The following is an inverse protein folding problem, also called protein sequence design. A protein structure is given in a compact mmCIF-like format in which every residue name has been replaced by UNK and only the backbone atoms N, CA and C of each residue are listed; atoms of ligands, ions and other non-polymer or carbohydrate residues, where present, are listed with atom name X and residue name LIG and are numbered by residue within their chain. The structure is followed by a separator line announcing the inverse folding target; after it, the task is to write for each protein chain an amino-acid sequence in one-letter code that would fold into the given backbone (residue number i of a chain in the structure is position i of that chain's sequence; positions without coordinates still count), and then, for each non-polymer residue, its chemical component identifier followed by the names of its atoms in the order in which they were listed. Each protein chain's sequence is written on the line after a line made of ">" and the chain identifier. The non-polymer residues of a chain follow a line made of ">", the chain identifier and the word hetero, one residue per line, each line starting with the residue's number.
data_IF_340593984508
#
_entry.id   IF_340593984508
#
_cell.length_a   1.000
_cell.length_b   1.000
_cell.length_c   1.000
_cell.angle_alpha   90.00
_cell.angle_beta   90.00
_cell.angle_gamma   90.00
#
_symmetry.space_group_name_H-M   'P 1'
#
loop_
_entity.id
_entity.type
_entity.pdbx_description
1 polymer ?
#
# COMPACT_ATOMS: atom_id res chain seq x y z
N UNK A 1 1.73 12.48 -15.21
CA UNK A 1 1.41 10.97 -16.29
C UNK A 1 1.32 9.55 -15.80
N UNK A 2 2.33 8.88 -15.65
CA UNK A 2 2.29 7.76 -15.20
C UNK A 2 1.53 7.19 -13.46
N UNK A 3 2.08 7.75 -12.34
CA UNK A 3 1.81 7.87 -11.58
C UNK A 3 0.25 8.52 -11.36
N UNK A 4 -0.23 9.31 -12.25
CA UNK A 4 -1.54 9.96 -12.24
C UNK A 4 -2.65 8.80 -12.83
N UNK A 5 -1.80 8.08 -13.35
CA UNK A 5 -2.56 6.45 -14.42
C UNK A 5 -2.74 5.59 -13.53
N UNK A 6 -2.07 5.20 -12.78
CA UNK A 6 -1.65 4.14 -11.58
C UNK A 6 -3.01 4.39 -10.76
N UNK A 7 -2.40 6.22 -9.98
CA UNK A 7 -3.45 6.10 -8.86
C UNK A 7 -5.18 6.14 -9.73
N UNK A 8 -5.65 6.67 -10.73
CA UNK A 8 -6.65 6.71 -11.65
C UNK A 8 -7.12 4.90 -11.79
N UNK A 9 -6.41 4.13 -12.31
CA UNK A 9 -6.35 2.88 -12.08
C UNK A 9 -6.53 2.10 -10.96
N UNK A 10 -6.15 2.65 -9.22
CA UNK A 10 -6.34 2.37 -8.49
C UNK A 10 -7.95 3.15 -8.07
N UNK A 11 -8.85 4.19 -8.67
CA UNK A 11 -8.92 4.22 -8.39
C UNK A 11 -10.64 4.05 -9.16
N UNK A 12 -10.19 3.49 -10.43
CA UNK A 12 -10.84 2.47 -11.05
C UNK A 12 -11.32 1.33 -10.89
N UNK A 13 -10.43 0.78 -10.33
CA UNK A 13 -10.75 -1.00 -9.90
C UNK A 13 -11.63 -0.50 -8.37
N UNK A 14 -11.14 0.52 -7.62
CA UNK A 14 -11.97 1.04 -6.66
C UNK A 14 -13.39 0.94 -6.94
N UNK A 15 -14.11 1.79 -8.18
CA UNK A 15 -15.14 1.54 -8.63
C UNK A 15 -15.51 -0.02 -9.46
N UNK A 16 -15.07 -0.92 -9.30
CA UNK A 16 -15.27 -2.15 -9.45
C UNK A 16 -15.41 -3.07 -9.23
N UNK A 17 -14.57 -2.72 -7.47
CA UNK A 17 -14.75 -3.48 -6.78
C UNK A 17 -16.22 -3.46 -5.62
N UNK A 18 -17.26 -2.27 -5.80
CA UNK A 18 -18.04 -1.83 -5.02
C UNK A 18 -18.10 -1.05 -3.69
N UNK A 19 -18.00 0.12 -3.96
CA UNK A 19 -18.04 0.71 -2.64
C UNK A 19 -19.67 1.73 -2.58
N UNK A 20 -20.18 1.42 -1.83
CA UNK A 20 -21.40 1.97 -1.38
C UNK A 20 -21.23 3.59 0.03
N UNK A 21 -20.52 4.68 -0.51
CA UNK A 21 -20.51 6.47 -0.43
C UNK A 21 -19.81 6.57 0.68
N UNK A 22 -19.57 7.71 0.94
CA UNK A 22 -18.85 8.78 1.70
C UNK A 22 -19.14 8.14 3.07
N UNK A 23 -18.73 7.32 3.57
CA UNK A 23 -18.40 6.78 5.23
C UNK A 23 -16.91 8.28 5.87
N UNK A 24 -17.60 8.55 6.82
CA UNK A 24 -16.89 9.68 7.42
C UNK A 24 -15.93 8.86 8.58
N UNK A 25 -14.94 8.38 8.89
CA UNK A 25 -14.29 7.95 9.84
C UNK A 25 -13.56 8.74 10.80
N UNK A 26 -13.79 9.19 11.54
CA UNK A 26 -13.50 10.05 12.94
C UNK A 26 -11.74 9.56 13.27
N UNK A 27 -10.51 10.68 12.80
CA UNK A 27 -9.60 10.35 13.02
C UNK A 27 -9.25 10.23 14.72
N UNK A 28 -9.86 10.51 15.87
CA UNK A 28 -9.99 10.40 17.05
C UNK A 28 -10.99 9.62 18.00
N UNK A 29 -10.60 8.39 17.84
CA UNK A 29 -11.22 7.28 18.78
C UNK A 29 -11.08 7.10 20.08
N UNK A 30 -11.65 7.21 21.13
CA UNK A 30 -12.15 6.64 22.42
C UNK A 30 -11.02 5.70 23.02
N UNK A 31 -10.18 6.19 23.67
CA UNK A 31 -8.62 5.48 23.99
C UNK A 31 -9.50 3.95 24.38
N UNK A 32 -10.16 3.69 25.13
CA UNK A 32 -10.89 2.52 25.14
C UNK A 32 -11.47 1.64 23.98
N UNK A 33 -11.54 2.01 23.15
CA UNK A 33 -11.81 1.55 21.94
C UNK A 33 -10.56 0.57 21.17
N UNK A 34 -9.23 1.60 21.33
CA UNK A 34 -7.68 0.52 20.72
C UNK A 34 -7.23 -0.11 21.70
N UNK A 35 -7.29 0.70 23.19
CA UNK A 35 -6.58 -0.48 24.21
C UNK A 35 -7.44 -2.35 24.01
N UNK A 36 -6.20 -3.16 24.27
CA UNK A 36 -6.17 -4.29 24.19
C UNK A 36 -6.30 -5.00 22.95
N UNK A 37 -6.25 -4.33 21.79
CA UNK A 37 -6.51 -4.98 20.93
C UNK A 37 -5.02 -5.59 19.43
N UNK A 38 -4.17 -4.75 20.04
CA UNK A 38 -2.97 -5.05 19.43
C UNK A 38 -1.76 -6.20 20.22
N UNK A 39 -2.32 -6.28 21.13
CA UNK A 39 -1.51 -6.64 22.05
C UNK A 39 -0.62 -6.11 22.38
N UNK A 40 1.42 -6.45 22.26
CA UNK A 40 2.41 -5.59 22.71
C UNK A 40 2.18 -3.96 21.89
N UNK A 41 1.91 -4.23 20.48
CA UNK A 41 2.06 -2.71 19.84
C UNK A 41 1.05 -1.64 20.72
N UNK A 42 -0.23 -2.24 21.35
CA UNK A 42 -0.72 -0.66 21.88
C UNK A 42 0.21 0.07 23.05
N UNK A 43 1.36 -0.22 23.13
CA UNK A 43 1.96 0.51 23.81
C UNK A 43 2.62 1.83 22.83
N UNK A 44 2.67 1.66 21.65
CA UNK A 44 2.73 2.44 20.07
C UNK A 44 1.94 3.21 19.84
N UNK A 45 0.48 3.45 20.70
CA UNK A 45 -0.13 4.34 20.61
C UNK A 45 -0.06 6.18 20.84
N UNK A 46 -0.57 6.75 20.07
CA UNK A 46 -0.49 8.54 20.11
C UNK A 46 -1.95 8.44 21.03
N UNK A 47 -1.64 9.00 22.17
CA UNK A 47 -2.75 9.48 23.15
C UNK A 47 -2.92 11.37 22.75
N UNK A 48 -4.25 11.51 23.30
CA UNK A 48 -4.05 13.42 23.08
C UNK A 48 -4.27 13.35 24.35
N UNK A 49 -3.60 14.96 24.74
CA UNK A 49 -3.38 15.58 26.10
C UNK A 49 -5.04 15.57 26.72
N UNK A 50 -5.46 15.13 28.08
CA UNK A 50 -6.35 14.85 28.89
C UNK A 50 -6.52 16.93 28.79
N UNK A 51 -8.13 17.05 28.64
CA UNK A 51 -8.32 18.48 28.38
C UNK A 51 -10.03 18.67 29.05
N UNK A 52 -10.27 17.43 30.14
CA UNK A 52 -11.39 17.47 31.05
C UNK A 52 -12.88 16.86 30.23
N UNK A 53 -12.30 16.18 29.30
CA UNK A 53 -13.60 15.55 28.31
C UNK A 53 -12.96 14.20 28.28
N UNK A 54 -13.53 13.69 26.99
CA UNK A 54 -13.28 11.92 26.59
C UNK A 54 -11.51 11.75 26.49
N UNK A 55 -10.85 10.70 27.25
CA UNK A 55 -10.00 10.11 26.40
C UNK A 55 -9.90 9.65 25.42
N UNK A 56 -8.58 10.48 23.96
CA UNK A 56 -9.42 9.64 22.79
C UNK A 56 -7.75 9.96 22.41
N UNK A 57 -7.40 8.98 21.55
CA UNK A 57 -6.03 8.17 20.97
C UNK A 57 -6.50 8.37 19.62
N UNK A 58 -4.99 8.63 18.38
CA UNK A 58 -5.19 8.67 17.22
C UNK A 58 -5.20 7.12 17.10
N UNK A 59 -5.85 6.89 15.53
CA UNK A 59 -6.19 5.07 15.26
C UNK A 59 -4.80 4.80 14.92
N UNK A 60 -4.35 3.35 15.50
CA UNK A 60 -3.02 2.96 14.49
C UNK A 60 -3.29 2.11 13.78
N UNK A 61 -4.24 1.38 13.12
CA UNK A 61 -4.89 1.24 11.83
C UNK A 61 -6.36 1.64 11.33
N UNK A 62 -6.41 0.55 10.56
CA UNK A 62 -7.93 1.04 9.93
C UNK A 62 -9.11 -0.04 10.39
N UNK A 63 -8.24 -0.90 10.86
CA UNK A 63 -9.09 -2.59 10.79
C UNK A 63 -9.78 -2.33 11.97
N UNK A 64 -9.49 -2.15 13.57
CA UNK A 64 -9.69 -1.94 14.65
C UNK A 64 -11.28 -0.72 14.30
N UNK A 65 -10.63 0.53 13.69
CA UNK A 65 -12.24 1.26 13.31
C UNK A 65 -13.31 0.83 12.55
N UNK A 66 -12.99 0.19 12.05
CA UNK A 66 -14.08 -0.65 10.82
C UNK A 66 -14.54 -1.61 11.80
N UNK A 67 -14.23 -2.60 12.46
CA UNK A 67 -14.84 -4.00 13.44
C UNK A 67 -15.73 -2.89 14.38
N UNK A 68 -15.60 -1.61 15.25
CA UNK A 68 -16.21 -0.46 15.58
C UNK A 68 -17.58 -0.28 15.12
N UNK A 69 -17.41 0.08 13.68
CA UNK A 69 -17.90 1.05 12.80
C UNK A 69 -19.01 -0.39 12.49
N UNK A 70 -18.48 -1.50 12.30
CA UNK A 70 -19.79 -2.64 12.00
C UNK A 70 -20.26 -3.09 12.92
N UNK A 71 -20.17 -2.80 13.99
CA UNK A 71 -20.65 -3.16 15.55
C UNK A 71 -21.83 -1.86 15.91
N UNK A 72 -21.34 -0.75 15.97
CA UNK A 72 -21.94 0.42 16.14
C UNK A 72 -23.30 0.42 15.07
N UNK A 73 -23.13 0.07 14.00
CA UNK A 73 -24.14 -0.07 13.06
C UNK A 73 -25.01 -0.94 13.10
N UNK A 74 -24.59 -2.15 13.73
CA UNK A 74 -25.09 -3.74 13.48
C UNK A 74 -25.11 -4.44 12.20
N UNK A 75 -23.92 -4.34 11.23
CA UNK A 75 -24.39 -4.20 10.00
C UNK A 75 -23.17 -5.71 10.10
N UNK A 76 -23.83 -6.73 9.50
CA UNK A 76 -23.28 -8.20 9.40
C UNK A 76 -22.88 -8.34 8.33
N UNK A 77 -22.67 -8.04 7.09
CA UNK A 77 -22.27 -7.85 5.66
C UNK A 77 -22.05 -6.43 5.16
N UNK A 78 -20.85 -6.62 4.58
CA UNK A 78 -20.24 -5.35 3.70
C UNK A 78 -18.81 -5.81 3.49
N UNK A 79 -18.59 -5.40 1.81
CA UNK A 79 -17.53 -5.99 1.44
C UNK A 79 -17.18 -3.30 1.22
N UNK A 80 -15.69 -3.17 1.62
CA UNK A 80 -15.21 -1.79 1.78
C UNK A 80 -13.77 -1.85 1.08
N UNK A 81 -13.42 -0.97 1.08
CA UNK A 81 -11.79 -0.31 0.80
C UNK A 81 -12.16 1.31 1.81
N UNK A 82 -10.97 1.06 2.27
CA UNK A 82 -10.41 2.72 2.85
C UNK A 82 -9.03 2.90 3.22
N UNK A 83 -8.59 4.21 2.35
CA UNK A 83 -7.27 5.00 2.42
C UNK A 83 -7.31 5.91 2.96
N UNK A 84 -6.48 6.02 3.84
CA UNK A 84 -6.44 6.60 5.09
C UNK A 84 -4.96 6.41 5.76
N UNK A 85 -4.67 7.75 6.32
CA UNK A 85 -3.34 7.91 7.43
C UNK A 85 -3.50 7.28 8.72
N UNK A 86 -2.66 6.77 9.51
CA UNK A 86 -2.27 6.23 10.74
C UNK A 86 -1.36 6.56 11.57
N UNK A 87 -1.47 6.57 12.55
CA UNK A 87 -0.10 6.97 13.64
C UNK A 87 0.14 6.24 14.51
N UNK A 88 1.78 5.94 14.13
CA UNK A 88 2.27 4.91 15.07
C UNK A 88 3.60 5.38 15.54
N UNK A 89 4.07 5.37 17.12
CA UNK A 89 5.38 5.32 18.00
C UNK A 89 6.25 4.85 17.52
N UNK A 90 6.31 4.27 16.27
CA UNK A 90 7.35 3.32 15.67
C UNK A 90 8.74 3.83 16.46
N UNK A 91 9.83 3.50 15.96
CA UNK A 91 11.29 3.89 15.79
C UNK A 91 11.26 4.26 14.27
N UNK A 92 11.48 5.86 13.62
CA UNK A 92 11.74 5.95 12.36
C UNK A 92 12.79 5.48 11.55
N UNK A 93 12.37 4.82 10.18
CA UNK A 93 13.47 4.52 9.58
C UNK A 93 13.25 5.31 8.13
N UNK A 94 13.52 6.72 8.13
CA UNK A 94 12.98 7.49 6.55
C UNK A 94 13.57 6.74 5.37
N UNK A 95 14.78 5.57 5.50
CA UNK A 95 15.26 5.11 3.98
C UNK A 95 14.57 4.44 4.39
N UNK A 96 13.90 3.43 4.85
CA UNK A 96 12.63 2.14 4.93
C UNK A 96 11.55 2.33 4.33
N UNK A 97 10.93 3.64 4.56
CA UNK A 97 9.75 4.23 4.35
C UNK A 97 9.08 3.90 5.72
N UNK A 98 9.52 4.01 6.79
CA UNK A 98 9.01 3.77 7.97
C UNK A 98 8.87 4.90 8.69
N UNK A 99 7.77 5.10 8.89
CA UNK A 99 7.50 6.82 9.61
C UNK A 99 6.02 6.98 10.60
N UNK A 100 6.22 7.97 11.29
CA UNK A 100 5.47 7.40 12.31
C UNK A 100 3.68 8.11 12.07
N UNK A 101 3.57 8.62 10.77
CA UNK A 101 2.27 9.50 9.92
C UNK A 101 2.24 8.39 8.34
N UNK A 102 1.68 7.59 8.38
CA UNK A 102 1.75 7.29 6.88
C UNK A 102 -0.05 6.66 6.51
N UNK A 103 -0.15 6.71 5.12
CA UNK A 103 -1.10 5.88 4.33
C UNK A 103 -1.24 4.01 4.87
N UNK A 104 -2.11 4.06 4.89
CA UNK A 104 -3.22 3.01 4.95
C UNK A 104 -3.91 2.76 3.87
N UNK A 105 -3.89 1.66 2.65
CA UNK A 105 -5.04 1.45 2.03
C UNK A 105 -5.51 0.04 1.85
N UNK A 106 -6.69 0.37 3.03
CA UNK A 106 -7.23 -1.06 3.47
C UNK A 106 -8.31 -2.16 2.76
N UNK A 107 -8.51 -3.08 2.34
CA UNK A 107 -9.64 -3.69 1.55
C UNK A 107 -10.19 -4.59 2.89
N UNK A 108 -11.51 -4.87 2.66
CA UNK A 108 -12.14 -5.63 3.82
C UNK A 108 -13.49 -6.44 3.65
N UNK A 109 -13.48 -7.74 3.67
CA UNK A 109 -14.85 -8.20 3.40
C UNK A 109 -14.88 -8.99 4.41
N UNK A 110 -16.26 -7.98 5.24
CA UNK A 110 -17.27 -8.79 6.40
C UNK A 110 -18.20 -9.45 6.25
N UNK A 111 -18.84 -10.53 6.81
CA UNK A 111 -19.83 -11.37 6.54
C UNK A 111 -19.62 -12.97 6.86
N UNK A 112 -20.69 -13.81 7.14
CA UNK A 112 -20.24 -15.04 6.89
C UNK A 112 -20.86 -15.53 5.40
N UNK A 113 -19.94 -16.20 4.93
CA UNK A 113 -19.84 -16.58 3.68
C UNK A 113 -19.27 -18.09 3.29
N UNK A 114 -19.34 -18.69 2.11
CA UNK A 114 -18.64 -20.21 2.64
C UNK A 114 -17.03 -20.17 2.29
N UNK A 115 -16.44 -21.56 2.61
CA UNK A 115 -14.95 -21.08 3.15
C UNK A 115 -14.13 -20.93 2.48
N UNK A 116 -13.34 -19.55 2.49
CA UNK A 116 -12.02 -19.43 1.96
C UNK A 116 -12.47 -18.56 0.21
N UNK A 117 -13.79 -18.12 0.16
CA UNK A 117 -13.82 -17.55 -1.48
C UNK A 117 -13.31 -15.99 -0.92
N UNK A 118 -13.86 -15.58 0.00
CA UNK A 118 -13.46 -14.16 0.01
C UNK A 118 -11.42 -14.11 0.03
N UNK A 119 -11.19 -15.33 1.40
CA UNK A 119 -9.96 -14.90 1.43
C UNK A 119 -9.46 -15.33 0.25
N UNK A 120 -9.66 -15.86 -1.06
CA UNK A 120 -9.30 -16.22 -2.16
C UNK A 120 -8.90 -14.20 -3.21
N UNK A 121 -10.22 -14.28 -2.62
CA UNK A 121 -10.34 -12.67 -3.51
C UNK A 121 -9.31 -11.72 -3.38
N UNK A 122 -9.48 -11.53 -1.39
CA UNK A 122 -8.31 -10.98 -1.04
C UNK A 122 -7.06 -10.77 -1.58
N UNK A 123 -6.45 -11.96 -1.52
CA UNK A 123 -4.81 -12.25 -2.30
C UNK A 123 -5.07 -12.44 -3.57
N UNK A 124 -6.15 -12.70 -4.51
CA UNK A 124 -6.17 -11.99 -6.02
C UNK A 124 -5.70 -10.24 -6.35
N UNK A 125 -6.71 -9.43 -5.42
CA UNK A 125 -6.66 -7.86 -5.31
C UNK A 125 -5.22 -7.68 -5.35
N UNK A 126 -4.36 -8.09 -3.84
CA UNK A 126 -3.24 -7.79 -4.21
C UNK A 126 -1.91 -8.38 -5.24
N UNK A 127 -2.51 -9.56 -5.97
CA UNK A 127 -1.97 -9.80 -6.98
C UNK A 127 -2.24 -9.00 -7.75
N UNK A 128 -3.55 -8.54 -8.04
CA UNK A 128 -3.50 -7.50 -9.41
C UNK A 128 -3.13 -6.02 -9.56
N UNK A 129 -3.23 -5.49 -7.99
CA UNK A 129 -2.39 -4.35 -7.36
C UNK A 129 -0.93 -4.34 -8.13
N UNK A 130 -0.55 -5.38 -7.16
CA UNK A 130 0.96 -5.50 -7.61
C UNK A 130 1.32 -5.77 -8.84
N UNK A 131 0.89 -6.53 -9.57
CA UNK A 131 1.28 -6.73 -10.99
C UNK A 131 0.99 -5.29 -11.85
N UNK A 132 -0.03 -4.17 -11.22
CA UNK A 132 -0.31 -3.64 -12.44
C UNK A 132 0.63 -2.58 -12.26
N UNK A 133 1.04 -2.04 -10.91
CA UNK A 133 2.26 -1.51 -10.47
C UNK A 133 3.43 -0.80 -10.86
N UNK A 134 3.72 -2.18 -11.43
CA UNK A 134 5.20 -2.93 -12.14
C UNK A 134 5.96 -2.47 -11.26
N UNK A 135 6.24 -2.79 -9.67
CA UNK A 135 7.27 -2.76 -8.63
C UNK A 135 7.95 -3.85 -9.14
N UNK A 136 8.21 -4.54 -10.13
CA UNK A 136 9.30 -5.78 -10.15
C UNK A 136 8.38 -6.90 -9.68
N UNK A 137 9.31 -8.05 -9.49
CA UNK A 137 9.00 -9.31 -8.92
C UNK A 137 8.45 -9.57 -7.84
N UNK A 138 7.61 -10.41 -7.34
CA UNK A 138 6.75 -10.47 -5.87
C UNK A 138 6.67 -11.73 -5.43
N UNK A 139 6.78 -11.74 -4.11
CA UNK A 139 5.63 -13.10 -4.00
C UNK A 139 4.78 -12.74 -2.36
N UNK A 140 3.53 -13.81 -2.23
CA UNK A 140 2.60 -13.57 -1.54
C UNK A 140 2.68 -14.82 -0.64
N UNK A 141 3.46 -14.48 0.49
CA UNK A 141 3.64 -15.51 1.50
C UNK A 141 2.24 -16.06 2.11
N UNK A 142 1.65 -17.18 2.64
CA UNK A 142 0.03 -17.83 3.40
C UNK A 142 1.11 -18.54 4.52
N UNK A 143 0.09 -18.09 5.25
CA UNK A 143 -0.14 -19.11 6.57
C UNK A 143 -1.19 -19.15 7.20
N UNK A 144 -1.66 -19.77 8.37
CA UNK A 144 -2.95 -19.81 8.64
C UNK A 144 -2.48 -20.06 10.34
N UNK A 145 -3.60 -19.15 11.39
CA UNK A 145 -3.47 -18.94 12.63
C UNK A 145 -3.42 -20.50 13.41
N UNK A 146 -4.04 -20.76 13.00
CA UNK A 146 -4.60 -22.44 13.33
C UNK A 146 -3.62 -23.70 13.23
N UNK A 147 -3.12 -23.07 12.29
CA UNK A 147 -1.71 -24.13 11.76
C UNK A 147 -0.68 -23.62 12.84
N UNK A 148 -0.22 -23.03 12.77
CA UNK A 148 1.16 -22.00 14.25
C UNK A 148 0.45 -22.55 15.17
N UNK A 149 -0.64 -22.93 15.73
CA UNK A 149 -1.40 -22.97 16.82
C UNK A 149 -1.14 -24.60 17.22
N UNK A 150 -1.26 -25.06 16.42
CA UNK A 150 -1.07 -26.49 16.26
C UNK A 150 -0.23 -26.78 16.42
N UNK A 151 0.99 -26.13 15.42
CA UNK A 151 2.30 -26.78 15.27
C UNK A 151 2.71 -26.97 16.57
N UNK A 152 3.41 -25.49 16.92
CA UNK A 152 3.65 -25.31 18.13
C UNK A 152 3.16 -26.22 20.05
N UNK A 153 1.65 -26.24 20.02
CA UNK A 153 1.01 -27.63 20.63
C UNK A 153 2.09 -28.95 20.46
N UNK A 154 2.10 -29.22 19.08
CA UNK A 154 2.48 -30.82 19.12
C UNK A 154 3.98 -30.62 18.98
N UNK A 155 5.21 -29.57 19.19
CA UNK A 155 6.25 -29.49 19.14
C UNK A 155 6.55 -29.31 20.62
N UNK A 156 5.48 -29.17 21.72
CA UNK A 156 5.86 -29.21 23.47
C UNK A 156 5.84 -27.75 23.55
N UNK A 157 4.97 -26.79 22.79
CA UNK A 157 5.49 -25.25 23.40
C UNK A 157 4.06 -25.17 23.88
N UNK A 158 4.25 -24.61 25.67
CA UNK A 158 3.11 -24.59 26.32
C UNK A 158 2.52 -23.30 25.99
N UNK A 159 1.26 -23.45 26.25
CA UNK A 159 0.29 -22.46 26.12
C UNK A 159 0.58 -20.77 26.54
N UNK A 160 0.93 -20.70 27.73
CA UNK A 160 1.27 -19.34 28.24
C UNK A 160 2.18 -18.64 27.49
N UNK A 161 3.18 -19.56 26.57
CA UNK A 161 4.75 -18.85 26.05
C UNK A 161 4.25 -18.82 24.22
N UNK A 162 3.09 -19.05 24.26
CA UNK A 162 2.58 -19.29 22.58
C UNK A 162 2.85 -17.81 21.73
N UNK A 163 2.52 -16.81 22.48
CA UNK A 163 2.35 -15.71 21.79
C UNK A 163 3.94 -15.62 21.70
N UNK A 164 5.01 -15.58 22.98
CA UNK A 164 5.78 -15.06 22.72
C UNK A 164 7.31 -15.50 21.73
N UNK A 165 6.73 -17.09 21.83
CA UNK A 165 7.61 -17.93 20.27
C UNK A 165 7.01 -17.39 19.41
N UNK A 166 5.84 -17.18 19.10
CA UNK A 166 4.97 -16.54 17.50
C UNK A 166 5.84 -15.18 17.39
N UNK A 167 6.45 -14.32 18.42
CA UNK A 167 7.07 -13.22 18.27
C UNK A 167 8.45 -13.70 18.06
N UNK A 168 9.37 -14.64 18.41
CA UNK A 168 10.66 -14.67 18.18
C UNK A 168 10.46 -15.74 16.77
N UNK A 169 9.34 -16.49 16.12
CA UNK A 169 9.88 -16.90 14.75
C UNK A 169 9.32 -15.87 13.54
N UNK A 170 8.79 -14.69 14.15
CA UNK A 170 8.35 -13.66 13.25
C UNK A 170 9.76 -12.81 12.43
N UNK A 171 10.64 -13.18 13.48
CA UNK A 171 12.30 -12.69 13.11
C UNK A 171 13.02 -13.24 12.42
N UNK A 172 12.39 -14.39 12.04
CA UNK A 172 13.35 -15.69 10.62
C UNK A 172 13.14 -14.52 9.67
N UNK A 173 12.09 -13.82 9.54
CA UNK A 173 12.66 -12.45 8.14
C UNK A 173 13.61 -11.59 8.11
N UNK A 174 14.71 -11.72 9.35
CA UNK A 174 16.29 -10.73 9.76
C UNK A 174 16.95 -11.28 10.43
N UNK A 175 16.90 -13.06 10.91
CA UNK A 175 17.83 -13.45 11.82
C UNK A 175 17.54 -14.95 11.41
N UNK A 176 19.18 -15.19 11.46
CA UNK A 176 19.34 -16.45 10.99
C UNK A 176 18.73 -17.52 12.40
N UNK A 177 18.20 -19.10 11.84
CA UNK A 177 17.63 -19.94 12.56
C UNK A 177 17.83 -19.60 14.10
N UNK A 178 19.72 -20.18 14.24
CA UNK A 178 20.73 -20.58 15.13
C UNK A 178 20.19 -19.34 16.09
N UNK A 179 20.03 -17.95 15.50
CA UNK A 179 20.05 -16.74 15.93
C UNK A 179 18.48 -17.10 16.85
N UNK A 180 17.14 -17.37 16.10
CA UNK A 180 16.02 -17.14 16.54
C UNK A 180 16.11 -18.48 18.06
N UNK A 181 16.47 -19.63 17.39
CA UNK A 181 16.50 -20.42 18.45
C UNK A 181 17.25 -20.60 19.74
N UNK A 182 18.17 -19.58 19.78
CA UNK A 182 19.12 -19.06 21.17
C UNK A 182 17.81 -18.17 21.65
N UNK A 183 17.29 -17.49 21.01
CA UNK A 183 16.36 -16.37 21.82
C UNK A 183 15.22 -17.54 22.01
N UNK A 184 14.35 -18.53 21.53
CA UNK A 184 13.58 -19.38 22.47
C UNK A 184 13.91 -19.96 23.52
N UNK A 185 15.60 -20.38 23.61
CA UNK A 185 15.76 -21.60 24.42
C UNK A 185 15.85 -20.23 25.52
N UNK A 186 17.54 -19.62 25.57
CA UNK A 186 17.82 -18.83 26.14
C UNK A 186 16.83 -17.92 26.93
N UNK A 187 16.36 -16.90 26.24
CA UNK A 187 15.16 -16.25 26.75
C UNK A 187 13.51 -16.37 27.07
N UNK A 188 13.04 -17.30 26.55
CA UNK A 188 12.00 -17.52 26.54
C UNK A 188 11.60 -19.09 27.06
N UNK A 189 12.92 -19.77 27.52
CA UNK A 189 13.06 -21.04 28.07
C UNK A 189 11.95 -22.46 28.04
N UNK A 190 12.10 -22.13 26.31
CA UNK A 190 11.30 -23.40 25.70
C UNK A 190 13.21 -24.50 25.74
N UNK A 191 12.42 -25.89 25.85
CA UNK A 191 13.54 -26.68 25.72
C UNK A 191 13.82 -26.99 24.23
N UNK A 192 15.36 -27.40 24.30
CA UNK A 192 15.54 -27.40 22.92
C UNK A 192 15.06 -28.36 22.13
N UNK A 193 14.16 -29.26 22.45
CA UNK A 193 13.63 -30.11 21.51
C UNK A 193 12.74 -29.53 21.09
N UNK A 194 12.00 -28.91 21.71
CA UNK A 194 10.68 -28.12 21.21
C UNK A 194 11.37 -26.82 20.07
N UNK A 195 12.30 -26.53 20.13
CA UNK A 195 12.80 -25.75 19.62
C UNK A 195 13.05 -26.09 18.32
N UNK A 196 14.37 -27.36 18.17
CA UNK A 196 14.82 -28.25 17.05
C UNK A 196 13.33 -28.40 16.14
N UNK A 197 11.95 -29.03 16.88
CA UNK A 197 11.01 -29.04 16.13
C UNK A 197 10.55 -28.62 15.59
N UNK A 198 10.42 -27.27 15.83
CA UNK A 198 9.77 -26.04 15.55
C UNK A 198 10.59 -25.76 14.02
N UNK A 199 12.12 -25.76 14.59
CA UNK A 199 12.58 -25.63 13.33
C UNK A 199 12.64 -26.32 11.93
N UNK A 200 12.45 -27.79 12.01
CA UNK A 200 11.55 -28.75 11.46
C UNK A 200 10.47 -27.82 10.11
N UNK A 201 9.51 -27.45 10.87
CA UNK A 201 8.49 -27.19 10.83
C UNK A 201 8.78 -25.55 9.82
N UNK A 202 9.33 -24.78 10.68
CA UNK A 202 9.02 -23.23 9.84
C UNK A 202 10.14 -23.02 8.47
N UNK A 203 11.15 -24.11 8.46
CA UNK A 203 11.87 -24.11 7.10
C UNK A 203 11.22 -24.45 6.02
N UNK A 204 9.80 -25.19 6.33
CA UNK A 204 9.18 -25.71 5.30
C UNK A 204 8.39 -24.43 4.43
N UNK A 205 8.60 -24.74 3.00
CA UNK A 205 7.40 -23.57 2.14
C UNK A 205 7.17 -24.55 1.29
N UNK A 206 6.00 -23.78 0.51
CA UNK A 206 5.30 -24.63 -0.83
C UNK A 206 4.61 -24.20 -1.25
N UNK A 207 3.59 -25.12 -1.65
CA UNK A 207 2.52 -24.78 -1.87
C UNK A 207 1.07 -26.01 -1.61
N UNK A 208 -0.14 -26.29 -2.24
CA UNK A 208 -0.84 -27.32 -2.11
C UNK A 208 -0.54 -28.81 -1.49
N UNK A 209 0.90 -28.84 -2.35
CA UNK A 209 0.97 -30.80 -2.14
C UNK A 209 1.96 -30.27 -0.72
N UNK A 210 2.71 -28.95 -0.14
CA UNK A 210 3.14 -29.16 1.51
C UNK A 210 2.12 -29.19 2.25
N UNK A 211 0.88 -28.73 1.85
CA UNK A 211 -0.47 -28.51 2.68
C UNK A 211 -0.96 -30.07 3.02
N UNK A 212 -0.80 -30.99 1.97
CA UNK A 212 -1.19 -32.45 1.88
C UNK A 212 -0.28 -33.22 2.28
N UNK A 213 1.09 -33.23 2.50
CA UNK A 213 2.46 -33.48 3.09
C UNK A 213 1.72 -33.58 4.95
N UNK A 214 1.46 -32.04 4.73
CA UNK A 214 1.52 -31.67 6.13
C UNK A 214 -0.23 -32.29 6.80
N UNK A 215 -1.09 -32.88 6.12
CA UNK A 215 -2.04 -33.35 6.40
C UNK A 215 -1.90 -34.81 6.98
N UNK A 216 -1.17 -35.72 6.22
CA UNK A 216 -0.81 -36.88 6.44
C UNK A 216 0.64 -36.96 7.68
N UNK A 217 0.91 -35.72 8.10
CA UNK A 217 2.18 -35.67 8.81
C UNK A 217 1.50 -36.33 10.23
N UNK A 218 2.23 -37.28 11.03
CA UNK A 218 1.86 -38.04 12.21
C UNK A 218 1.99 -37.58 13.39
N UNK A 219 2.46 -35.79 13.90
CA UNK A 219 2.37 -35.11 14.72
C UNK A 219 1.20 -33.78 14.36
N UNK A 220 1.39 -32.98 12.99
CA UNK A 220 0.71 -32.40 12.81
C UNK A 220 -1.15 -33.35 12.69
N UNK A 221 -1.10 -34.00 12.48
CA UNK A 221 -2.43 -34.77 11.85
C UNK A 221 -3.29 -35.09 13.78
N UNK A 222 -2.68 -34.86 14.43
CA UNK A 222 -3.61 -35.14 16.22
C UNK A 222 -4.05 -33.98 16.51
N UNK A 223 -3.27 -32.25 15.99
CA UNK A 223 -4.04 -31.12 16.13
C UNK A 223 -5.29 -31.30 15.11
N UNK A 224 -6.41 -30.83 15.89
CA UNK A 224 -7.62 -30.52 15.38
C UNK A 224 -7.95 -29.43 14.85
N UNK A 225 -7.09 -28.69 15.29
CA UNK A 225 -6.83 -27.22 14.85
C UNK A 225 -5.65 -27.11 13.69
N UNK A 226 -4.78 -27.31 13.39
CA UNK A 226 -3.87 -27.79 12.68
C UNK A 226 -4.67 -28.16 11.08
N UNK A 227 -5.01 -29.73 11.55
CA UNK A 227 -6.19 -30.28 10.54
C UNK A 227 -6.93 -29.07 9.27
N UNK A 228 -7.78 -28.11 10.60
CA UNK A 228 -8.64 -27.51 9.99
C UNK A 228 -8.01 -26.34 9.23
N UNK A 229 -7.16 -25.39 9.54
CA UNK A 229 -6.20 -24.60 8.77
C UNK A 229 -5.51 -25.14 7.51
N UNK A 230 -4.91 -26.42 7.44
CA UNK A 230 -4.54 -27.29 6.75
C UNK A 230 -5.51 -27.46 5.36
N UNK A 231 -6.69 -28.09 5.89
CA UNK A 231 -7.57 -27.86 5.01
C UNK A 231 -8.11 -26.63 4.48
N UNK A 232 -8.43 -25.77 5.21
CA UNK A 232 -8.57 -24.32 5.13
C UNK A 232 -7.26 -23.86 3.71
N UNK A 233 -6.13 -23.83 3.71
CA UNK A 233 -4.99 -23.86 2.98
C UNK A 233 -4.88 -24.75 1.88
N UNK A 234 -5.48 -25.93 1.87
CA UNK A 234 -5.64 -26.55 0.63
C UNK A 234 -7.20 -26.24 -0.51
N UNK A 235 -7.68 -25.77 0.28
CA UNK A 235 -8.81 -25.22 0.00
C UNK A 235 -8.39 -24.17 -0.80
N UNK A 236 -8.10 -23.07 -0.16
CA UNK A 236 -7.61 -21.94 -0.81
C UNK A 236 -6.47 -21.59 -2.11
N UNK A 237 -5.56 -22.80 -2.14
CA UNK A 237 -5.01 -22.99 -3.04
C UNK A 237 -5.38 -23.74 -4.54
N UNK A 238 -6.65 -24.45 -4.66
CA UNK A 238 -7.63 -24.66 -5.21
C UNK A 238 -8.27 -23.01 -6.29
N UNK A 239 -8.69 -22.68 -5.42
CA UNK A 239 -9.44 -21.25 -6.04
C UNK A 239 -7.98 -20.21 -6.57
N UNK A 240 -7.69 -20.10 -5.55
CA UNK A 240 -6.11 -19.23 -6.41
C UNK A 240 -5.99 -20.03 -7.79
N UNK A 241 -5.71 -21.06 -7.80
CA UNK A 241 -5.26 -22.11 -9.45
C UNK A 241 -6.44 -21.48 -10.46
N UNK A 242 -7.75 -21.31 -9.88
CA UNK A 242 -8.65 -20.71 -10.84
C UNK A 242 -8.78 -19.43 -11.14
N UNK A 243 -8.18 -18.53 -10.63
CA UNK A 243 -7.82 -17.41 -10.37
C UNK A 243 -6.48 -16.52 -10.69
N UNK A 244 -5.68 -18.17 -11.43
CA UNK A 244 -4.72 -18.30 -11.95
C UNK A 244 -3.43 -16.62 -11.26
N UNK A 245 -2.95 -17.34 -10.02
CA UNK A 245 -2.07 -16.74 -9.21
C UNK A 245 -1.28 -16.86 -8.57
N UNK A 246 -1.49 -18.65 -8.64
CA UNK A 246 -0.98 -19.67 -7.35
C UNK A 246 0.79 -19.62 -7.79
N UNK A 247 1.40 -19.20 -8.99
CA UNK A 247 2.52 -18.61 -9.35
C UNK A 247 3.36 -17.64 -8.33
N UNK A 248 2.64 -16.41 -7.72
CA UNK A 248 2.92 -15.99 -6.66
C UNK A 248 2.42 -15.91 -5.35
N UNK A 249 1.71 -17.19 -4.96
CA UNK A 249 1.69 -17.14 -3.59
C UNK A 249 2.17 -18.97 -3.11
N UNK A 250 3.14 -18.31 -1.88
CA UNK A 250 3.43 -19.77 -1.28
C UNK A 250 2.85 -19.89 -0.10
N UNK A 251 2.69 -21.10 0.32
CA UNK A 251 2.40 -21.63 1.81
C UNK A 251 3.82 -21.76 2.62
N UNK A 252 4.02 -20.63 3.45
CA UNK A 252 5.62 -20.75 4.26
C UNK A 252 5.32 -20.89 5.52
N UNK A 253 5.06 -21.86 6.43
CA UNK A 253 5.72 -21.79 7.88
C UNK A 253 6.16 -20.65 8.85
N UNK A 254 6.98 -19.98 8.17
CA UNK A 254 7.64 -18.85 8.84
C UNK A 254 7.29 -17.65 9.31
N UNK A 255 6.01 -17.91 8.09
CA UNK A 255 4.93 -16.77 8.02
C UNK A 255 3.84 -16.81 9.72
N UNK A 256 4.52 -15.94 10.98
CA UNK A 256 3.81 -15.55 12.17
C UNK A 256 3.31 -14.23 12.21
N UNK A 257 3.43 -13.42 11.17
CA UNK A 257 3.48 -12.02 11.54
C UNK A 257 1.75 -11.91 11.44
N UNK A 258 1.71 -11.00 12.19
CA UNK A 258 0.03 -10.80 12.49
C UNK A 258 -0.21 -9.78 13.48
N UNK A 259 -1.04 -9.22 13.52
CA UNK A 259 -1.58 -8.32 15.10
C UNK A 259 -3.12 -9.43 15.53
N UNK A 260 -2.55 -9.37 17.35
CA UNK A 260 -2.82 -10.58 17.71
C UNK A 260 -4.97 -10.63 17.38
N UNK A 261 -5.39 -10.06 16.75
CA UNK A 261 -6.59 -10.67 16.22
C UNK A 261 -6.98 -11.76 15.15
N UNK A 262 -5.91 -11.86 14.34
CA UNK A 262 -6.25 -12.92 13.33
C UNK A 262 -6.95 -14.19 14.41
N UNK A 263 -7.26 -14.83 13.40
CA UNK A 263 -8.02 -16.44 13.71
C UNK A 263 -8.22 -17.08 13.02
N UNK A 264 -7.71 -16.88 11.47
CA UNK A 264 -7.40 -17.47 10.33
C UNK A 264 -6.37 -17.59 9.60
N UNK A 265 -6.46 -17.45 8.27
CA UNK A 265 -5.56 -17.19 7.31
C UNK A 265 -4.44 -15.83 7.85
N UNK A 266 -3.23 -16.05 7.54
CA UNK A 266 -2.43 -14.78 6.82
C UNK A 266 -1.50 -14.61 5.96
N UNK A 267 -1.17 -13.84 5.64
CA UNK A 267 -0.80 -13.48 4.43
C UNK A 267 0.22 -12.13 4.53
N UNK A 268 1.12 -12.27 3.94
CA UNK A 268 2.29 -11.30 3.61
C UNK A 268 2.71 -11.15 2.11
N UNK A 269 2.98 -9.69 1.42
CA UNK A 269 3.38 -9.79 0.13
C UNK A 269 4.82 -8.97 0.02
N UNK A 270 5.89 -9.70 -0.05
CA UNK A 270 7.27 -9.11 -0.57
C UNK A 270 7.78 -8.77 -1.88
N UNK A 271 8.20 -8.10 -2.05
CA UNK A 271 8.58 -7.95 -3.64
C UNK A 271 10.00 -9.03 -3.61
N UNK A 272 10.21 -8.78 -4.58
CA UNK A 272 11.84 -10.08 -4.84
C UNK A 272 13.43 -9.06 -5.50
N UNK A 273 14.55 -9.31 -5.40
CA UNK A 273 15.37 -8.71 -5.50
C UNK A 273 15.60 -8.06 -7.09
N UNK A 274 14.94 -8.47 -7.94
CA UNK A 274 14.73 -8.31 -9.51
C UNK A 274 14.84 -7.03 -9.69
N UNK A 275 14.27 -6.10 -9.47
CA UNK A 275 13.49 -4.78 -9.06
C UNK A 275 14.72 -3.41 -8.75
N UNK A 276 15.11 -3.54 -7.67
CA UNK A 276 16.26 -2.58 -6.92
C UNK A 276 17.42 -2.43 -7.45
N UNK A 277 17.49 -1.22 -8.69
CA UNK A 277 18.95 -0.43 -8.67
C UNK A 277 19.68 -0.87 -7.61
N UNK A 278 21.06 -1.35 -7.55
CA UNK A 278 21.73 -1.14 -6.45
C UNK A 278 22.05 0.16 -6.30
N UNK A 279 21.85 0.93 -4.83
CA UNK A 279 23.09 1.74 -4.31
C UNK A 279 23.95 1.48 -3.94
N UNK A 280 24.85 1.00 -5.16
CA UNK A 280 26.58 0.33 -5.21
C UNK A 280 26.61 2.44 -5.02
N UNK A 281 27.23 2.96 -4.04
CA UNK A 281 27.81 4.18 -3.50
C UNK A 281 27.53 4.21 -1.85
N UNK A 282 27.92 3.45 -1.44
CA UNK A 282 29.77 3.83 -0.95
C UNK A 282 30.62 2.25 -0.37
N UNK A 283 31.70 1.93 -1.10
CA UNK A 283 32.33 1.37 -0.20
C UNK A 283 33.13 2.39 0.96
N UNK A 284 33.27 1.59 2.35
CA UNK A 284 34.51 1.41 2.87
C UNK A 284 34.40 0.68 3.84
N UNK A 285 35.13 -0.88 3.41
CA UNK A 285 35.53 -1.58 4.48
C UNK A 285 34.72 -2.03 5.63
N UNK A 286 34.30 -3.79 5.51
CA UNK A 286 34.25 -4.74 6.45
C UNK A 286 34.57 -5.80 5.05
N UNK A 287 34.98 -6.75 5.48
CA UNK A 287 35.00 -8.27 4.83
C UNK A 287 34.11 -9.15 5.53
N UNK A 288 32.77 -9.49 5.19
CA UNK A 288 32.00 -10.66 5.26
C UNK A 288 30.68 -10.49 5.41
N UNK A 289 29.73 -11.42 4.81
CA UNK A 289 28.42 -11.86 4.29
C UNK A 289 27.94 -10.77 2.98
N UNK A 290 27.54 -10.98 2.18
CA UNK A 290 26.36 -10.83 1.04
C UNK A 290 25.12 -10.34 1.76
N UNK A 291 24.85 -9.44 2.72
CA UNK A 291 23.42 -9.14 3.17
C UNK A 291 22.88 -8.95 1.70
N UNK A 292 21.48 -9.65 1.31
CA UNK A 292 20.96 -9.69 0.40
C UNK A 292 20.12 -8.68 0.98
N UNK A 293 19.93 -7.18 0.73
CA UNK A 293 18.42 -6.20 1.35
C UNK A 293 18.19 -6.47 1.31
N UNK A 294 17.29 -6.83 2.52
CA UNK A 294 16.07 -7.75 2.38
C UNK A 294 14.83 -7.08 2.32
N UNK A 295 14.03 -7.18 0.90
CA UNK A 295 12.98 -6.29 -0.13
C UNK A 295 11.95 -6.71 1.14
N UNK A 296 11.31 -5.18 1.52
CA UNK A 296 10.23 -5.24 2.49
C UNK A 296 8.90 -5.73 2.20
N UNK A 297 8.12 -5.87 3.17
CA UNK A 297 6.59 -6.57 3.14
C UNK A 297 6.44 -4.66 2.31
N UNK A 298 5.37 -5.38 1.09
CA UNK A 298 4.70 -4.20 0.21
C UNK A 298 2.83 -4.60 0.65
N UNK A 299 2.72 -5.42 1.17
CA UNK A 299 0.95 -5.85 1.70
C UNK A 299 0.96 -6.69 2.41
N UNK A 300 0.19 -6.72 3.50
CA UNK A 300 -0.48 -7.61 4.37
C UNK A 300 -1.77 -7.56 4.92
N UNK A 301 -2.15 -8.70 5.73
CA UNK A 301 -3.26 -9.20 5.76
C UNK A 301 -3.99 -10.57 6.45
N UNK A 302 -5.26 -10.53 6.53
CA UNK A 302 -5.59 -11.89 6.77
C UNK A 302 -7.18 -12.04 7.48
N UNK A 303 -7.56 -12.86 8.62
CA UNK A 303 -9.11 -13.23 8.53
C UNK A 303 -9.27 -12.84 10.17
N UNK A 304 -10.10 -12.04 10.36
CA UNK A 304 -9.81 -11.87 11.97
C UNK A 304 -11.27 -12.50 12.53
N UNK A 305 -11.94 -13.09 12.56
CA UNK A 305 -13.76 -13.55 12.87
C UNK A 305 -14.15 -13.16 14.10
N UNK A 306 -12.96 -12.43 14.71
CA UNK A 306 -13.27 -12.74 16.51
C UNK A 306 -13.28 -11.07 16.50
N UNK A 307 -12.84 -9.95 16.18
CA UNK A 307 -12.64 -8.43 16.51
C UNK A 307 -13.97 -7.80 16.36
N UNK A 308 -14.82 -7.62 15.58
CA UNK A 308 -16.56 -6.98 15.42
C UNK A 308 -16.93 -7.64 16.79
N UNK A 309 -17.31 -8.53 17.70
CA UNK A 309 -17.42 -9.45 18.44
C UNK A 309 -16.76 -8.67 19.88
N UNK A 310 -15.88 -7.98 20.02
CA UNK A 310 -15.38 -7.19 21.04
C UNK A 310 -16.01 -6.19 21.25
N UNK A 311 -16.58 -5.69 20.26
CA UNK A 311 -17.28 -4.49 20.16
C UNK A 311 -18.99 -4.24 20.14
N UNK A 312 -19.52 -5.55 19.75
CA UNK A 312 -20.81 -5.83 19.75
C UNK A 312 -21.12 -6.28 21.29
N UNK A 313 -21.90 -5.22 22.02
CA UNK A 313 -22.60 -5.69 23.72
C UNK A 313 -23.01 -7.04 23.42
N UNK A 314 -23.59 -7.76 22.56
CA UNK A 314 -24.11 -9.54 22.76
C UNK A 314 -22.95 -10.36 21.99
N UNK A 315 -21.86 -9.59 22.06
CA UNK A 315 -20.70 -10.50 21.60
C UNK A 315 -20.40 -11.27 20.35
N UNK A 316 -22.08 -10.67 19.40
CA UNK A 316 -22.11 -11.22 17.94
C UNK A 316 -20.83 -11.13 17.41
N UNK A 317 -20.19 -12.22 16.72
CA UNK A 317 -19.51 -12.37 15.27
C UNK A 317 -19.82 -12.10 14.42
N UNK A 318 -18.96 -11.38 14.20
CA UNK A 318 -18.78 -11.22 12.38
C UNK A 318 -17.95 -11.54 11.76
N UNK A 319 -18.01 -12.73 10.98
CA UNK A 319 -16.55 -12.85 10.03
C UNK A 319 -16.02 -11.88 9.72
N UNK A 320 -14.59 -11.60 9.32
CA UNK A 320 -13.71 -10.28 8.27
C UNK A 320 -12.78 -10.95 7.89
N UNK A 321 -12.61 -10.66 6.53
CA UNK A 321 -11.30 -11.00 5.96
C UNK A 321 -11.06 -9.41 5.26
N UNK A 322 -9.02 -9.65 5.42
CA UNK A 322 -8.74 -8.16 4.35
C UNK A 322 -7.48 -8.24 4.65
N UNK A 323 -6.91 -7.05 3.90
CA UNK A 323 -6.08 -6.98 3.55
C UNK A 323 -5.45 -5.23 3.57
N UNK A 324 -4.29 -5.10 4.01
CA UNK A 324 -3.45 -3.72 3.98
C UNK A 324 -2.61 -3.30 2.68
N UNK A 325 -2.41 -2.78 1.82
CA UNK A 325 -0.88 -2.17 0.68
C UNK A 325 -0.32 -1.25 2.02
N UNK A 326 0.83 -1.68 1.63
CA UNK A 326 1.79 -0.97 2.32
C UNK A 326 2.46 1.11 1.02
N UNK A 327 1.19 1.53 0.85
CA UNK A 327 1.65 2.62 -0.18
C UNK A 327 2.53 3.25 0.16
N UNK A 328 3.31 3.54 1.34
CA UNK A 328 4.80 4.61 1.71
C UNK A 328 5.67 3.77 0.94
N UNK A 329 5.94 2.68 0.78
CA UNK A 329 6.76 1.54 0.48
C UNK A 329 6.97 1.52 -0.86
N UNK A 330 5.60 1.22 -1.76
CA UNK A 330 5.27 2.07 -3.18
C UNK A 330 5.43 3.27 -3.83
N UNK A 331 5.29 4.28 -2.77
CA UNK A 331 5.90 5.39 -3.47
C UNK A 331 7.37 5.95 -3.47
N UNK A 332 7.51 5.07 -2.49
CA UNK A 332 9.56 5.44 -1.98
C UNK A 332 9.97 4.61 -3.67
N UNK A 333 9.52 3.06 -4.06
CA UNK A 333 10.06 3.13 -5.15
C UNK A 333 9.71 3.49 -6.62
N UNK A 334 8.15 3.79 -6.59
CA UNK A 334 7.92 4.45 -7.73
C UNK A 334 8.86 5.45 -8.02
N UNK A 335 9.03 6.43 -6.85
CA UNK A 335 10.20 7.66 -6.92
C UNK A 335 11.51 7.32 -7.49
N UNK A 336 11.87 6.35 -6.67
CA UNK A 336 12.97 6.10 -7.54
C UNK A 336 13.04 5.73 -8.60
N UNK A 337 11.73 4.89 -9.15
CA UNK A 337 12.17 4.63 -10.49
C UNK A 337 11.73 6.37 -11.44
N UNK A 338 10.70 6.94 -10.87
CA UNK A 338 11.03 8.22 -11.69
C UNK A 338 12.34 8.86 -12.31
N UNK A 339 13.19 8.92 -10.90
CA UNK A 339 14.01 9.57 -11.11
C UNK A 339 15.30 9.02 -11.73
N UNK A 340 14.97 7.20 -11.59
CA UNK A 340 16.05 7.31 -12.79
C UNK A 340 15.56 7.16 -14.46
N UNK A 341 14.14 7.69 -14.62
CA UNK A 341 13.85 7.76 -15.38
C UNK A 341 14.66 9.43 -16.10
N UNK A 342 14.61 9.66 -17.66
CA UNK A 342 14.86 10.87 -17.84
C UNK A 342 13.79 11.66 -18.14
N UNK A 343 12.25 11.34 -17.81
CA UNK A 343 11.32 12.24 -18.17
C UNK A 343 11.17 12.58 -16.42
N UNK A 344 10.97 13.93 -16.38
CA UNK A 344 10.59 14.70 -15.44
C UNK A 344 9.10 14.82 -14.99
N UNK A 345 8.91 13.86 -13.84
CA UNK A 345 7.64 13.89 -13.41
C UNK A 345 7.43 15.52 -13.20
N UNK A 346 5.92 16.23 -13.91
CA UNK A 346 5.67 16.92 -13.80
C UNK A 346 4.68 17.10 -12.71
N UNK A 347 4.88 18.01 -11.87
CA UNK A 347 3.69 18.64 -10.33
C UNK A 347 3.08 20.12 -10.96
N UNK A 348 2.43 20.00 -12.02
CA UNK A 348 1.32 20.19 -12.61
C UNK A 348 0.72 20.05 -14.01
N UNK A 349 -0.65 20.62 -14.42
CA UNK A 349 -1.44 19.78 -15.38
C UNK A 349 -1.62 20.92 -16.35
N UNK A 350 -0.42 22.20 -16.17
CA UNK A 350 -0.80 23.04 -17.28
C UNK A 350 -0.17 22.93 -18.92
N UNK A 351 -1.39 22.97 -19.33
CA UNK A 351 -0.97 22.61 -21.02
C UNK A 351 -0.47 23.95 -21.69
N UNK A 352 -0.23 24.75 -21.55
CA UNK A 352 0.13 26.24 -22.12
C UNK A 352 -0.17 27.58 -21.05
N UNK A 353 1.66 28.33 -21.68
CA UNK A 353 1.66 29.19 -20.78
C UNK A 353 1.17 30.16 -21.97
N UNK A 354 0.62 31.97 -21.74
CA UNK A 354 0.20 32.64 -22.20
C UNK A 354 1.28 33.62 -21.90
N UNK A 355 2.18 34.04 -23.04
CA UNK A 355 3.50 34.80 -22.74
C UNK A 355 3.24 35.86 -24.07
N UNK A 356 4.01 36.90 -24.06
CA UNK A 356 4.63 38.58 -24.83
C UNK A 356 5.89 38.70 -24.67
N UNK A 357 6.26 38.56 -25.68
CA UNK A 357 7.86 39.20 -25.77
C UNK A 357 7.84 40.84 -25.57
N UNK A 358 6.87 42.01 -25.87
CA UNK A 358 6.52 42.86 -25.90
C UNK A 358 6.20 43.56 -24.98
N UNK A 359 5.93 45.16 -24.34
CA UNK A 359 5.63 45.88 -23.19
C UNK A 359 4.46 45.77 -23.38
N UNK A 360 3.56 46.17 -22.54
CA UNK A 360 2.40 46.76 -22.24
C UNK A 360 0.78 46.16 -22.80
N UNK A 361 1.55 44.13 -23.01
CA UNK A 361 0.38 43.14 -23.66
C UNK A 361 0.07 42.91 -22.14
N UNK A 362 -0.38 43.35 -21.41
CA UNK A 362 -0.91 42.48 -19.58
C UNK A 362 -2.46 42.26 -19.94
N UNK A 363 -2.97 42.90 -20.47
CA UNK A 363 -4.58 43.42 -21.03
C UNK A 363 -4.83 42.08 -21.89
N UNK A 364 -4.29 42.19 -22.66
CA UNK A 364 -4.17 41.16 -24.41
C UNK A 364 -4.29 39.77 -23.35
N UNK A 365 -2.85 39.00 -22.51
CA UNK A 365 -2.84 38.03 -21.68
C UNK A 365 -3.97 37.68 -20.92
N UNK A 366 -4.46 38.55 -20.28
CA UNK A 366 -5.59 38.37 -19.25
C UNK A 366 -6.67 38.04 -20.35
N UNK A 367 -7.12 38.98 -21.42
CA UNK A 367 -7.91 38.49 -21.97
C UNK A 367 -8.09 36.75 -22.85
N UNK A 368 -6.87 36.72 -23.11
CA UNK A 368 -6.76 35.27 -23.95
C UNK A 368 -6.86 34.19 -22.91
N UNK A 369 -5.67 34.83 -21.44
CA UNK A 369 -5.70 33.70 -20.04
C UNK A 369 -7.64 33.68 -19.83
N UNK A 370 -8.39 34.07 -19.60
CA UNK A 370 -9.79 33.83 -19.77
C UNK A 370 -10.41 33.48 -20.99
N UNK A 371 -10.22 33.96 -21.85
CA UNK A 371 -10.78 32.77 -23.08
C UNK A 371 -10.26 31.63 -22.98
N UNK A 372 -9.28 31.05 -22.51
CA UNK A 372 -8.68 29.45 -22.50
C UNK A 372 -9.02 29.33 -21.23
N UNK A 373 -9.60 29.79 -20.39
CA UNK A 373 -9.97 28.99 -18.69
C UNK A 373 -11.42 28.69 -19.27
N UNK A 374 -11.81 29.91 -19.98
CA UNK A 374 -13.65 29.64 -19.83
C UNK A 374 -14.11 28.57 -20.98
N UNK A 375 -12.52 28.00 -21.65
CA UNK A 375 -12.83 26.51 -22.55
C UNK A 375 -12.58 25.79 -22.28
N UNK A 376 -12.11 25.67 -20.47
CA UNK A 376 -11.62 24.27 -20.08
C UNK A 376 -9.84 24.35 -19.87
N UNK A 377 -9.22 24.69 -20.91
CA UNK A 377 -7.91 24.52 -21.16
C UNK A 377 -7.35 25.18 -19.96
N UNK A 378 -6.22 24.34 -19.54
CA UNK A 378 -5.00 24.48 -18.23
C UNK A 378 -4.57 25.12 -18.42
N UNK A 379 -4.69 26.64 -18.37
CA UNK A 379 -3.65 27.65 -18.72
C UNK A 379 -2.92 28.47 -17.88
N UNK A 380 -1.55 29.16 -17.42
CA UNK A 380 -1.20 30.11 -16.76
C UNK A 380 -0.74 31.15 -17.66
N UNK A 381 0.16 32.38 -17.04
CA UNK A 381 0.70 33.41 -17.38
C UNK A 381 1.69 33.73 -16.23
N UNK A 382 2.82 34.66 -16.65
CA UNK A 382 3.67 35.36 -15.34
C UNK A 382 3.18 36.53 -14.75
N UNK A 383 2.83 36.66 -13.73
CA UNK A 383 2.35 37.79 -12.68
C UNK A 383 3.34 38.74 -12.82
N UNK A 384 3.64 39.35 -13.99
CA UNK A 384 4.14 40.65 -14.70
C UNK A 384 3.36 41.42 -15.48
N UNK A 385 4.02 42.96 -15.21
CA UNK A 385 3.51 42.96 -16.36
C UNK A 385 3.80 43.26 -17.72
N UNK A 386 5.56 43.11 -17.95
CA UNK A 386 6.46 43.11 -18.74
C UNK A 386 7.20 41.99 -18.51
N UNK A 387 6.85 40.76 -18.85
CA UNK A 387 7.79 39.61 -18.45
C UNK A 387 9.05 39.19 -19.96
N UNK A 388 10.23 39.14 -19.70
CA UNK A 388 11.31 38.78 -20.86
C UNK A 388 10.59 37.30 -21.24
N UNK A 389 10.73 37.24 -22.77
CA UNK A 389 10.37 35.66 -23.01
C UNK A 389 10.93 34.84 -22.64
N UNK A 390 12.46 34.95 -22.55
CA UNK A 390 13.44 34.17 -22.47
C UNK A 390 12.97 33.78 -20.59
N UNK A 391 12.89 34.04 -19.95
CA UNK A 391 12.23 33.97 -18.25
C UNK A 391 10.97 33.05 -18.49
N UNK A 392 9.94 33.23 -19.44
CA UNK A 392 9.13 32.52 -19.58
C UNK A 392 9.29 31.27 -19.94
N UNK A 393 10.03 30.99 -21.39
CA UNK A 393 10.52 29.92 -21.66
C UNK A 393 10.95 29.28 -20.86
N UNK A 394 11.97 30.10 -20.43
CA UNK A 394 12.07 28.42 -19.37
C UNK A 394 11.88 28.28 -17.69
N UNK A 395 10.64 28.89 -17.37
CA UNK A 395 9.63 28.77 -16.96
C UNK A 395 8.74 27.27 -17.43
N UNK A 396 8.54 27.22 -18.45
CA UNK A 396 7.97 26.43 -19.38
C UNK A 396 8.42 25.05 -19.48
N UNK A 397 10.21 25.41 -19.52
CA UNK A 397 11.18 24.26 -19.53
C UNK A 397 11.32 23.67 -18.24
N UNK A 398 11.16 24.52 -17.21
CA UNK A 398 11.01 23.49 -15.65
C UNK A 398 9.95 22.98 -14.98
N UNK A 399 8.93 23.56 -15.60
CA UNK A 399 7.27 23.12 -14.91
C UNK A 399 7.32 22.13 -16.00
N UNK A 400 7.31 21.93 -17.27
CA UNK A 400 7.46 20.63 -17.69
C UNK A 400 6.20 21.29 -18.99
N UNK A 401 5.41 22.60 -19.24
CA UNK A 401 4.29 23.30 -19.85
C UNK A 401 4.97 22.86 -21.07
N UNK A 402 3.78 22.35 -21.82
CA UNK A 402 4.12 21.74 -23.52
C UNK A 402 4.22 22.61 -24.22
N UNK A 403 3.04 23.96 -24.29
CA UNK A 403 3.19 24.64 -25.32
C UNK A 403 3.16 26.44 -24.60
N UNK A 404 3.48 27.50 -25.61
CA UNK A 404 3.72 28.36 -25.05
C UNK A 404 2.20 29.63 -26.28
N UNK A 405 1.68 30.43 -25.56
CA UNK A 405 0.85 31.44 -26.81
C UNK A 405 1.76 32.57 -26.70
N UNK A 406 1.91 32.93 -27.57
CA UNK A 406 3.27 34.20 -27.82
C UNK A 406 2.26 35.55 -28.19
N UNK A 407 1.78 36.46 -27.93
CA UNK A 407 1.14 37.37 -27.89
C UNK A 407 2.43 38.68 -28.34
N UNK A 408 1.70 39.42 -29.47
CA UNK A 408 2.92 40.28 -30.05
C UNK A 408 1.89 41.50 -30.77
N UNK A 409 1.98 43.04 -31.12
CA UNK A 409 1.40 43.81 -31.67
C UNK A 409 0.85 43.84 -33.04
N UNK A 410 1.31 42.43 -33.79
CA UNK A 410 1.23 42.37 -35.20
C UNK A 410 0.41 41.09 -35.34
N UNK A 411 0.40 40.13 -34.28
CA UNK A 411 -0.42 39.11 -34.29
C UNK A 411 -1.48 39.30 -34.23
N UNK A 412 -1.75 40.61 -32.82
CA UNK A 412 -3.11 40.92 -32.60
C UNK A 412 -3.70 41.51 -33.74
N UNK A 413 -3.00 42.00 -34.33
CA UNK A 413 -3.53 42.60 -35.51
C UNK A 413 -4.15 42.28 -36.56
N UNK A 414 -3.34 40.88 -37.25
CA UNK A 414 -3.55 39.93 -37.83
C UNK A 414 -4.46 38.90 -37.52
N UNK A 415 -5.60 38.75 -36.13
CA UNK A 415 -6.03 37.90 -35.39
C UNK A 415 -5.74 36.67 -35.36
N UNK A 416 -3.91 36.51 -34.87
CA UNK A 416 -3.51 34.94 -34.98
C UNK A 416 -2.48 34.93 -33.31
N UNK A 417 -2.39 33.54 -33.14
CA UNK A 417 -1.69 33.63 -32.01
C UNK A 417 -0.38 32.88 -32.39
N UNK A 418 0.88 33.17 -32.19
CA UNK A 418 1.79 32.52 -32.05
C UNK A 418 2.38 31.55 -31.35
N UNK A 419 1.54 30.18 -31.61
CA UNK A 419 1.94 29.09 -30.74
C UNK A 419 3.09 28.24 -30.98
N UNK A 420 3.75 28.24 -29.86
CA UNK A 420 5.36 27.82 -30.13
C UNK A 420 5.31 26.19 -29.17
N UNK A 421 5.34 25.44 -29.39
CA UNK A 421 5.84 23.43 -28.93
C UNK A 421 7.44 24.31 -28.11
N UNK A 422 8.04 23.93 -26.91
CA UNK A 422 8.67 23.98 -25.82
C UNK A 422 9.61 23.19 -26.58
N UNK A 423 9.48 22.07 -26.16
CA UNK A 423 10.37 21.09 -26.19
C UNK A 423 11.41 20.87 -28.29
N UNK A 424 10.44 20.96 -29.01
CA UNK A 424 11.01 21.63 -30.51
C UNK A 424 11.29 22.86 -30.84
N UNK A 425 10.22 23.68 -29.91
CA UNK A 425 10.53 25.29 -30.38
C UNK A 425 10.36 25.21 -31.63
N UNK A 426 9.64 24.65 -32.36
CA UNK A 426 8.87 25.16 -33.66
C UNK A 426 7.94 26.01 -33.30
N UNK A 427 7.51 26.92 -34.47
CA UNK A 427 6.44 28.11 -34.22
C UNK A 427 5.41 28.04 -35.36
N UNK A 428 4.31 27.99 -35.20
CA UNK A 428 3.42 28.21 -35.79
C UNK A 428 1.95 29.61 -35.68
N UNK A 429 2.42 30.34 -36.80
CA UNK A 429 0.76 31.00 -36.17
C UNK A 429 -0.67 30.48 -36.49
N UNK A 430 -1.18 30.74 -35.56
CA UNK A 430 -2.78 29.96 -35.41
C UNK A 430 -3.84 30.95 -35.55
N UNK A 431 -5.12 31.24 -36.29
CA UNK A 431 -6.23 31.74 -36.10
C UNK A 431 -6.36 31.99 -34.26
N UNK A 432 -6.29 32.96 -33.94
CA UNK A 432 -7.27 33.11 -32.47
C UNK A 432 -8.60 32.25 -32.69
N UNK A 433 -9.34 31.90 -33.58
CA UNK A 433 -10.59 31.19 -33.48
C UNK A 433 -9.96 29.75 -33.52
N UNK A 434 -9.13 29.33 -33.95
CA UNK A 434 -9.03 27.49 -33.98
C UNK A 434 -7.80 27.22 -33.01
N UNK A 435 -7.47 28.61 -32.09
CA UNK A 435 -6.26 28.44 -30.80
C UNK A 435 -6.72 27.02 -30.02
N UNK A 436 -8.29 27.08 -29.10
CA UNK A 436 -8.68 26.21 -28.47
C UNK A 436 -8.59 24.40 -28.66
N UNK A 437 -9.13 24.66 -30.13
CA UNK A 437 -9.02 23.44 -31.30
C UNK A 437 -7.21 23.00 -31.24
N UNK A 438 -6.93 23.75 -31.77
CA UNK A 438 -5.68 23.25 -31.47
C UNK A 438 -4.88 22.68 -30.51
N UNK A 439 -5.01 23.76 -29.11
CA UNK A 439 -4.18 23.64 -28.01
C UNK A 439 -4.64 21.71 -27.58
N UNK A 440 -6.04 21.40 -28.03
CA UNK A 440 -6.60 20.40 -27.37
C UNK A 440 -6.19 19.50 -28.30
N UNK A 441 -5.85 19.29 -29.36
CA UNK A 441 -5.53 18.11 -30.72
C UNK A 441 -3.78 18.14 -30.37
N UNK A 442 -3.40 19.12 -29.35
CA UNK A 442 -1.84 18.70 -29.38
C UNK A 442 -1.62 18.73 -27.62
N UNK A 443 -2.21 18.15 -26.86
CA UNK A 443 -2.40 17.73 -25.49
C UNK A 443 -3.14 16.99 -25.09
N UNK A 444 -4.60 16.40 -25.31
CA UNK A 444 -5.16 15.22 -25.14
C UNK A 444 -4.51 14.48 -25.78
N UNK A 445 -3.20 13.65 -25.19
CA UNK A 445 -3.11 12.31 -25.85
C UNK A 445 -3.06 11.16 -24.58
#
# INVERSE_FOLDING_TARGET
>A
MQIDEEVAKLLELKAQLGDDGKTQFVLKTPKETLTGKYGEDSKLIYDLKDQGGELLSLRYDLTVPFARYLAMNKITNIKRYHIAKVYRRDNPAMTRGRYREFYQCDFDIAGQYDAMIPDAECLKIVHEILNELDLGDFRIKVNDRRILDGMFAVCGVPDDKFRTICSTVDKLDKMSWEDVKKEMVNEKGLSEEAADQIGEYVSMQGGMDLAERLLQDHKMSQSKQACAGLSDIKLLFKYLQLFHVTDKVVFDLSLARGLDYYTGVIYEAVLTQAGTVSAANEAQNDTNAEESVSVGSVAGGGRYDGLVGMFDPKGRRVPCVGVSIGIERIFSIMEQKAEASPQKVRTTEVQIMVASAQKNLLEERLQLISELWNAGIKAELMYKKNPKLLSQLQYCEEAGIPLVAILGEQELKDGVVKLRVVATREEVDISRADLISEIKRRTEA
#
